data_IF_223152271085
#
_entry.id   IF_223152271085
#
_cell.length_a   1.000
_cell.length_b   1.000
_cell.length_c   1.000
_cell.angle_alpha   90.00
_cell.angle_beta   90.00
_cell.angle_gamma   90.00
#
_symmetry.space_group_name_H-M   'P 1'
#
loop_
_entity.id
_entity.type
_entity.pdbx_description
1 polymer ?
#
# COMPACT_ATOMS: atom_id res chain seq x y z
N UNK A 1 -25.65 -19.81 -44.04
CA UNK A 1 -25.19 -20.70 -42.93
C UNK A 1 -25.91 -20.00 -41.69
N UNK A 2 -26.99 -20.42 -41.53
CA UNK A 2 -27.84 -20.78 -39.77
C UNK A 2 -26.91 -19.69 -38.84
N UNK A 3 -28.05 -19.24 -37.55
CA UNK A 3 -28.77 -19.38 -37.06
C UNK A 3 -27.86 -19.85 -35.27
N UNK A 4 -28.79 -18.35 -34.54
CA UNK A 4 -29.18 -18.61 -33.26
C UNK A 4 -28.13 -19.60 -31.95
N UNK A 5 -27.89 -18.78 -30.64
CA UNK A 5 -28.32 -19.70 -29.36
C UNK A 5 -27.12 -19.27 -28.64
N UNK A 6 -27.95 -17.91 -27.88
CA UNK A 6 -28.25 -18.35 -26.77
C UNK A 6 -27.51 -18.67 -25.41
N UNK A 7 -27.23 -18.27 -24.54
CA UNK A 7 -27.59 -18.47 -22.92
C UNK A 7 -27.35 -19.82 -22.37
N UNK A 8 -26.19 -19.87 -21.39
CA UNK A 8 -26.38 -20.37 -20.04
C UNK A 8 -25.59 -21.40 -19.66
N UNK A 9 -25.12 -22.16 -18.95
CA UNK A 9 -25.41 -22.81 -17.74
C UNK A 9 -25.02 -24.02 -17.64
N UNK A 10 -23.83 -24.98 -17.44
CA UNK A 10 -23.83 -25.07 -16.24
C UNK A 10 -22.80 -25.88 -15.85
N UNK A 11 -22.31 -26.62 -14.51
CA UNK A 11 -20.95 -27.33 -14.35
C UNK A 11 -20.14 -27.05 -12.85
N UNK A 12 -20.73 -27.30 -12.19
CA UNK A 12 -19.95 -27.43 -10.82
C UNK A 12 -19.71 -28.78 -10.47
N UNK A 13 -18.50 -28.89 -9.74
CA UNK A 13 -17.52 -30.34 -9.00
C UNK A 13 -17.20 -30.94 -9.95
N UNK A 14 -15.58 -31.63 -9.00
CA UNK A 14 -14.78 -32.70 -8.51
C UNK A 14 -13.72 -32.76 -9.30
N UNK A 15 -12.74 -33.05 -8.14
CA UNK A 15 -11.33 -33.93 -8.19
C UNK A 15 -10.22 -33.75 -9.58
N UNK A 16 -9.02 -33.04 -8.81
CA UNK A 16 -7.69 -33.16 -8.25
C UNK A 16 -7.31 -34.39 -10.13
N UNK A 17 -6.42 -33.14 -10.50
CA UNK A 17 -5.52 -33.11 -11.86
C UNK A 17 -4.23 -32.16 -11.63
N UNK A 18 -3.42 -32.71 -11.68
CA UNK A 18 -2.21 -31.69 -12.12
C UNK A 18 -1.95 -31.54 -12.90
N UNK A 19 -2.55 -29.79 -13.26
CA UNK A 19 -1.67 -29.02 -13.97
C UNK A 19 -1.62 -27.65 -13.70
N UNK A 20 -0.11 -27.21 -13.57
CA UNK A 20 0.42 -25.59 -13.43
C UNK A 20 -0.12 -25.05 -14.15
N UNK A 21 -1.31 -24.50 -14.17
CA UNK A 21 -1.82 -23.32 -14.89
C UNK A 21 -0.57 -22.45 -13.75
N UNK A 22 0.21 -21.94 -14.29
CA UNK A 22 0.68 -20.40 -14.27
C UNK A 22 -0.61 -19.16 -14.35
N UNK A 23 -1.34 -19.56 -13.41
CA UNK A 23 -1.97 -18.42 -13.26
C UNK A 23 -0.99 -17.08 -13.36
N UNK A 24 -0.89 -16.47 -14.39
CA UNK A 24 0.02 -15.16 -14.90
C UNK A 24 -1.28 -14.21 -13.59
N UNK A 25 -1.16 -14.40 -12.35
CA UNK A 25 -1.64 -13.28 -11.23
C UNK A 25 -0.87 -11.96 -12.11
N UNK A 26 -1.75 -11.14 -12.83
CA UNK A 26 -1.32 -9.82 -13.51
C UNK A 26 -1.12 -8.74 -11.76
N UNK A 27 -0.25 -9.17 -11.23
CA UNK A 27 -0.68 -8.33 -10.17
C UNK A 27 -0.94 -7.15 -10.25
N UNK A 28 -1.55 -5.94 -9.90
CA UNK A 28 -1.77 -4.52 -10.37
C UNK A 28 -0.71 -4.03 -10.20
N UNK A 29 0.02 -3.77 -11.22
CA UNK A 29 1.04 -3.24 -11.08
C UNK A 29 0.44 -1.78 -10.53
N UNK A 30 1.11 -1.03 -9.54
CA UNK A 30 0.90 -0.06 -8.25
C UNK A 30 1.06 1.04 -9.45
N UNK A 31 -0.07 1.84 -10.18
CA UNK A 31 0.46 3.04 -10.43
C UNK A 31 0.37 3.60 -9.74
N UNK A 32 1.19 4.10 -9.77
CA UNK A 32 1.38 5.85 -9.15
C UNK A 32 0.29 6.16 -9.60
N UNK A 33 -0.69 6.64 -8.44
CA UNK A 33 -2.02 7.32 -8.78
C UNK A 33 -1.81 8.74 -8.16
N UNK A 34 -1.35 9.90 -9.46
CA UNK A 34 -1.01 11.06 -9.33
C UNK A 34 -1.40 11.79 -7.95
N UNK A 35 -2.94 11.17 -8.47
CA UNK A 35 -4.31 12.24 -6.85
C UNK A 35 -4.08 11.19 -5.39
N UNK A 36 -3.74 10.02 -5.10
CA UNK A 36 -3.27 9.40 -3.67
C UNK A 36 -1.84 9.89 -3.10
N UNK A 37 -1.54 9.64 -4.10
CA UNK A 37 0.12 10.33 -3.84
C UNK A 37 0.21 11.69 -3.39
N UNK A 38 -0.37 12.36 -4.16
CA UNK A 38 -0.51 14.29 -3.65
C UNK A 38 -1.56 13.96 -1.97
N UNK A 39 -2.52 13.11 -1.92
CA UNK A 39 -3.61 13.34 -0.84
C UNK A 39 -2.48 12.67 0.26
N UNK A 40 -1.64 11.56 -0.16
CA UNK A 40 -0.91 11.59 1.31
C UNK A 40 0.52 12.54 1.55
N UNK A 41 1.60 12.86 0.16
CA UNK A 41 2.08 13.91 0.53
C UNK A 41 1.11 15.38 1.37
N UNK A 42 -0.04 15.93 0.71
CA UNK A 42 -0.71 16.90 1.69
C UNK A 42 -0.92 16.62 2.84
N UNK A 43 -1.11 15.27 2.91
CA UNK A 43 -1.24 14.66 4.73
C UNK A 43 -0.51 14.77 5.90
N UNK A 44 0.72 14.56 5.03
CA UNK A 44 2.17 14.87 5.57
C UNK A 44 2.85 16.25 6.25
N UNK A 45 2.19 17.42 4.99
CA UNK A 45 2.89 18.22 5.26
C UNK A 45 2.09 19.36 6.15
N UNK A 46 0.67 18.75 6.52
CA UNK A 46 0.28 19.13 7.28
C UNK A 46 0.15 19.21 8.48
N UNK A 47 0.80 18.25 8.78
CA UNK A 47 1.06 18.07 10.07
C UNK A 47 3.08 17.88 10.24
N UNK A 48 3.80 18.42 9.17
CA UNK A 48 5.09 19.23 9.46
C UNK A 48 5.58 18.02 9.63
N UNK A 49 5.60 16.94 8.77
CA UNK A 49 6.42 15.71 8.33
C UNK A 49 7.11 16.32 7.21
N UNK A 50 8.51 15.83 7.37
CA UNK A 50 9.63 16.68 6.08
C UNK A 50 9.20 15.85 5.07
N UNK A 51 8.63 16.25 4.07
CA UNK A 51 7.70 15.13 2.55
C UNK A 51 9.24 16.06 1.02
N UNK A 52 10.23 16.55 1.97
CA UNK A 52 10.86 17.48 1.05
C UNK A 52 12.97 17.44 0.84
N UNK A 53 12.92 16.21 1.75
CA UNK A 53 13.71 15.58 1.86
C UNK A 53 14.36 14.89 0.29
N UNK A 54 15.29 15.93 -0.45
CA UNK A 54 15.44 15.25 -1.99
C UNK A 54 14.44 15.10 -2.55
N UNK A 55 14.08 16.02 -3.23
CA UNK A 55 13.23 16.12 -4.49
C UNK A 55 11.96 15.93 -4.68
N UNK A 56 10.88 15.87 -3.19
CA UNK A 56 9.55 15.59 -3.19
C UNK A 56 9.36 14.09 -3.58
N UNK A 57 9.79 13.65 -4.13
CA UNK A 57 10.31 12.09 -4.89
C UNK A 57 10.09 10.98 -3.87
N UNK A 58 10.42 11.48 -2.58
CA UNK A 58 10.81 10.51 -1.18
C UNK A 58 9.75 9.94 -0.67
N UNK A 59 9.23 11.08 -0.10
CA UNK A 59 7.78 11.17 0.43
C UNK A 59 6.87 10.25 -0.08
N UNK A 60 6.60 10.15 -1.23
CA UNK A 60 5.75 9.43 -1.92
C UNK A 60 5.98 7.82 -2.02
N UNK A 61 7.11 7.57 -2.60
CA UNK A 61 8.47 6.38 -2.53
C UNK A 61 8.59 5.88 -1.19
N UNK A 62 8.71 6.77 -0.17
CA UNK A 62 8.51 6.00 1.32
C UNK A 62 7.22 5.49 1.42
N UNK A 63 6.23 6.23 1.17
CA UNK A 63 4.61 5.77 1.33
C UNK A 63 4.33 4.44 0.84
N UNK A 64 4.87 4.22 -0.69
CA UNK A 64 4.87 3.38 -1.52
C UNK A 64 5.29 1.66 -0.80
N UNK A 65 7.15 2.18 -0.51
CA UNK A 65 7.47 1.08 0.02
C UNK A 65 6.87 0.57 1.26
N UNK A 66 6.51 1.45 2.37
CA UNK A 66 5.53 0.86 3.07
C UNK A 66 4.40 0.31 2.93
N UNK A 67 3.49 0.56 2.01
CA UNK A 67 2.64 -0.22 1.19
C UNK A 67 3.01 -1.57 0.82
N UNK A 68 4.01 -1.41 0.06
CA UNK A 68 4.61 -2.81 -0.77
C UNK A 68 4.74 -3.50 0.23
N UNK A 69 5.34 -3.33 1.70
CA UNK A 69 6.15 -4.11 2.49
C UNK A 69 4.81 -4.62 3.27
N UNK A 70 4.09 -4.13 3.77
CA UNK A 70 2.84 -4.17 4.15
C UNK A 70 1.49 -5.36 3.93
N UNK A 71 1.35 -5.13 2.07
CA UNK A 71 0.94 -6.08 1.22
C UNK A 71 1.81 -7.45 0.85
N UNK A 72 3.25 -7.46 1.19
CA UNK A 72 4.30 -8.35 0.89
C UNK A 72 4.12 -9.34 2.64
N UNK A 73 3.17 -8.65 3.46
CA UNK A 73 2.82 -9.56 4.93
C UNK A 73 3.80 -8.92 6.00
N UNK A 74 4.49 -7.66 5.63
CA UNK A 74 4.70 -7.05 6.95
C UNK A 74 4.20 -6.30 7.70
N UNK A 75 4.20 -6.32 9.10
CA UNK A 75 3.37 -5.53 10.19
C UNK A 75 3.67 -4.29 9.94
N UNK A 76 2.50 -3.08 10.12
CA UNK A 76 2.40 -1.94 9.84
C UNK A 76 3.37 -1.62 11.59
N UNK A 77 3.00 -1.76 12.61
CA UNK A 77 3.78 -1.64 13.96
C UNK A 77 5.55 -1.67 13.33
N UNK A 78 5.49 -3.08 12.58
CA UNK A 78 7.27 -3.02 12.76
C UNK A 78 7.65 -2.09 11.90
N UNK A 79 7.05 -1.33 10.61
CA UNK A 79 7.62 -0.32 9.17
C UNK A 79 7.78 0.87 10.49
N UNK A 80 6.66 1.49 11.14
CA UNK A 80 6.78 2.58 12.38
C UNK A 80 8.30 2.63 12.70
N UNK A 81 8.95 1.34 13.64
CA UNK A 81 10.30 1.46 14.11
C UNK A 81 11.42 1.08 12.93
N UNK A 82 10.90 1.01 11.89
CA UNK A 82 12.06 0.88 10.39
C UNK A 82 12.59 2.95 10.30
N UNK A 83 11.24 3.43 9.91
CA UNK A 83 11.49 4.67 9.79
C UNK A 83 11.94 5.44 10.75
N UNK A 84 11.65 5.04 11.78
CA UNK A 84 12.52 5.60 12.66
C UNK A 84 13.64 5.54 13.55
N UNK A 85 14.12 4.36 12.27
CA UNK A 85 15.95 3.82 13.03
C UNK A 85 16.47 4.02 11.89
N UNK A 86 15.79 4.45 10.73
CA UNK A 86 16.97 4.64 9.56
C UNK A 86 17.98 5.47 9.65
N UNK A 87 19.49 4.58 10.16
CA UNK A 87 20.41 5.56 10.69
C UNK A 87 20.95 6.76 9.76
N UNK A 88 20.47 7.30 8.89
CA UNK A 88 20.94 8.61 8.07
C UNK A 88 19.97 9.88 8.49
N UNK A 89 21.11 10.48 9.63
CA UNK A 89 21.35 11.92 10.36
C UNK A 89 19.66 12.74 9.78
N UNK A 90 18.84 12.54 9.38
CA UNK A 90 17.51 13.58 9.19
C UNK A 90 16.06 12.67 9.55
N UNK A 91 16.28 11.82 10.34
CA UNK A 91 15.36 10.85 10.67
C UNK A 91 13.73 11.21 11.30
N UNK A 92 13.05 10.86 10.89
CA UNK A 92 11.70 10.81 10.97
C UNK A 92 11.42 10.86 12.32
N UNK A 93 10.93 11.13 13.42
CA UNK A 93 10.23 11.23 15.08
C UNK A 93 9.75 9.70 15.43
N UNK A 94 9.67 8.87 16.05
CA UNK A 94 8.46 8.09 16.54
C UNK A 94 7.01 8.71 15.58
N UNK A 95 6.59 9.65 16.27
CA UNK A 95 5.14 10.16 16.31
C UNK A 95 5.22 10.50 14.57
N UNK A 96 6.12 11.02 13.73
CA UNK A 96 6.51 11.50 12.13
C UNK A 96 6.49 9.77 11.46
N UNK A 97 6.87 8.93 11.84
CA UNK A 97 6.87 7.44 11.45
C UNK A 97 5.44 6.83 11.50
N UNK A 98 5.07 7.49 12.50
CA UNK A 98 3.54 6.79 12.94
C UNK A 98 2.60 7.68 12.00
N UNK A 99 2.69 8.59 11.30
CA UNK A 99 1.95 9.02 10.77
C UNK A 99 2.42 9.03 9.32
N UNK A 100 3.56 8.64 8.85
CA UNK A 100 3.50 8.36 7.64
C UNK A 100 3.24 7.09 7.49
N UNK A 101 2.93 5.79 8.36
CA UNK A 101 2.27 4.64 8.21
C UNK A 101 1.10 4.99 8.23
N UNK A 102 0.52 5.70 8.83
CA UNK A 102 -1.21 6.05 8.88
C UNK A 102 -1.78 6.46 8.05
N UNK A 103 -0.87 7.49 6.87
CA UNK A 103 -1.50 8.29 5.76
C UNK A 103 -1.18 7.36 4.61
N UNK A 104 0.25 6.37 4.64
CA UNK A 104 0.21 5.12 3.59
C UNK A 104 -0.36 4.19 3.56
N UNK A 105 -1.13 3.96 4.51
CA UNK A 105 -1.96 2.73 4.95
C UNK A 105 -3.56 3.72 4.35
N UNK A 106 -3.98 4.53 4.69
CA UNK A 106 -5.17 5.55 4.83
C UNK A 106 -5.17 5.68 2.73
N UNK A 107 -3.78 6.21 2.02
CA UNK A 107 -4.62 7.01 0.84
C UNK A 107 -3.24 6.12 -0.41
N UNK A 108 -2.77 5.01 0.09
CA UNK A 108 -2.17 4.03 -1.04
C UNK A 108 -2.16 2.76 -0.93
N UNK A 109 -2.82 2.25 0.50
CA UNK A 109 -3.23 0.75 0.20
C UNK A 109 -4.30 0.58 1.23
N UNK A 110 -5.49 1.25 0.73
CA UNK A 110 -7.18 0.75 1.48
C UNK A 110 -7.05 -0.45 1.70
N UNK A 111 -6.99 -1.51 0.73
CA UNK A 111 -7.10 -2.78 1.02
C UNK A 111 -6.34 -2.97 2.67
N UNK A 112 -5.26 -2.75 3.08
CA UNK A 112 -4.44 -2.96 4.24
C UNK A 112 -5.19 -2.28 5.40
N UNK A 113 -6.61 -1.43 5.26
CA UNK A 113 -6.90 -0.96 6.97
C UNK A 113 -6.48 -1.24 7.90
N UNK A 114 -6.61 -2.79 7.82
CA UNK A 114 -7.18 -3.73 9.29
C UNK A 114 -5.99 -3.38 9.93
N UNK A 115 -4.48 -3.17 9.33
CA UNK A 115 -3.41 -2.92 9.66
C UNK A 115 -3.04 -1.61 10.39
N UNK A 116 -4.19 -0.38 9.80
CA UNK A 116 -4.44 0.66 10.47
C UNK A 116 -4.42 0.73 11.87
N UNK A 117 -3.53 1.85 12.65
CA UNK A 117 -3.86 1.99 14.12
C UNK A 117 -4.73 3.85 13.97
N UNK A 118 -5.54 4.04 14.72
CA UNK A 118 -5.98 5.18 14.52
C UNK A 118 -5.66 6.30 15.43
N UNK A 119 -4.61 5.83 16.27
CA UNK A 119 -3.98 6.51 17.35
C UNK A 119 -2.76 6.96 16.81
N UNK A 120 -2.44 6.63 15.29
CA UNK A 120 -1.41 6.89 14.98
C UNK A 120 -1.35 8.33 13.92
N UNK A 121 -2.65 8.83 13.42
CA UNK A 121 -3.42 9.18 13.00
C UNK A 121 -2.10 10.69 13.02
N UNK A 122 -2.03 10.97 14.31
CA UNK A 122 -1.66 12.56 14.73
C UNK A 122 -0.09 12.43 15.39
N UNK A 123 0.73 11.19 15.33
CA UNK A 123 1.62 10.80 16.08
C UNK A 123 1.72 10.92 17.30
N UNK A 124 1.56 9.82 18.23
CA UNK A 124 1.22 9.60 19.54
C UNK A 124 1.65 8.91 20.50
#
# INVERSE_FOLDING_TARGET
>A
MDRSLAAAVTGAVASVGVALAAAVVIAPVAYADDQADGAFIMHLEKRGVPTGLTNGTMGAKLGHAVCDDIKAGSQASSKVLQIANLNDADEFTVPQAEEIVYWAITDLCPDEMSQRQDHWRDGN
#
